data_IF_532913661372
#
_entry.id   IF_532913661372
#
_cell.length_a   1.000
_cell.length_b   1.000
_cell.length_c   1.000
_cell.angle_alpha   90.00
_cell.angle_beta   90.00
_cell.angle_gamma   90.00
#
_symmetry.space_group_name_H-M   'P 1'
#
loop_
_entity.id
_entity.type
_entity.pdbx_description
1 polymer ?
#
# COMPACT_ATOMS: atom_id res chain seq x y z
N UNK A 1 -57.07 45.02 -38.72
CA UNK A 1 -56.83 46.45 -37.58
C UNK A 1 -54.87 46.36 -36.79
N UNK A 2 -54.41 46.79 -37.21
CA UNK A 2 -53.40 46.98 -36.60
C UNK A 2 -52.91 47.16 -35.28
N UNK A 3 -51.77 47.04 -34.62
CA UNK A 3 -50.97 48.18 -33.64
C UNK A 3 -50.07 47.39 -32.71
N UNK A 4 -48.52 47.64 -33.06
CA UNK A 4 -47.23 47.59 -31.96
C UNK A 4 -46.88 46.40 -31.92
N UNK A 5 -45.92 45.87 -32.35
CA UNK A 5 -44.30 46.88 -32.10
C UNK A 5 -43.60 45.97 -30.66
N UNK A 6 -42.43 45.60 -31.21
CA UNK A 6 -41.29 45.44 -30.68
C UNK A 6 -41.02 44.45 -28.77
N UNK A 7 -40.27 43.56 -28.75
CA UNK A 7 -39.43 43.08 -28.01
C UNK A 7 -38.27 42.70 -28.38
N UNK A 8 -37.41 43.01 -27.97
CA UNK A 8 -35.84 43.66 -28.53
C UNK A 8 -35.50 41.99 -27.57
N UNK A 9 -35.05 41.26 -28.53
CA UNK A 9 -34.13 39.78 -27.92
C UNK A 9 -32.64 40.68 -28.35
N UNK A 10 -32.39 41.00 -27.02
CA UNK A 10 -30.73 40.88 -26.80
C UNK A 10 -29.86 39.60 -26.19
N UNK A 11 -28.54 39.57 -26.66
CA UNK A 11 -27.98 39.04 -26.58
C UNK A 11 -27.62 38.39 -25.55
N UNK A 12 -26.97 37.16 -25.69
CA UNK A 12 -25.58 36.55 -25.07
C UNK A 12 -26.10 35.60 -23.42
N UNK A 13 -26.21 34.50 -23.31
CA UNK A 13 -25.27 33.74 -22.93
C UNK A 13 -25.74 32.35 -23.08
N UNK A 14 -24.73 32.05 -24.28
CA UNK A 14 -24.68 30.18 -25.03
C UNK A 14 -23.29 30.30 -23.91
N UNK A 15 -23.00 29.56 -22.59
CA UNK A 15 -22.30 29.44 -21.83
C UNK A 15 -21.45 27.70 -22.72
N UNK A 16 -22.05 27.89 -23.81
CA UNK A 16 -21.03 26.04 -24.51
C UNK A 16 -19.73 26.37 -23.78
N UNK A 17 -19.47 25.50 -22.97
CA UNK A 17 -18.23 24.58 -22.63
C UNK A 17 -17.37 24.03 -23.81
N UNK A 18 -16.89 24.43 -24.35
CA UNK A 18 -16.56 24.30 -26.02
C UNK A 18 -14.56 24.09 -25.63
N UNK A 19 -14.63 23.72 -24.43
CA UNK A 19 -13.10 23.14 -24.26
C UNK A 19 -12.82 21.34 -25.10
N UNK A 20 -13.03 21.72 -26.22
CA UNK A 20 -12.46 20.41 -27.17
C UNK A 20 -12.24 21.00 -28.18
N UNK A 21 -10.55 20.54 -28.64
CA UNK A 21 -9.68 21.15 -29.40
C UNK A 21 -8.90 22.27 -29.65
N UNK A 22 -7.76 22.51 -28.71
CA UNK A 22 -6.58 23.26 -28.91
C UNK A 22 -5.72 21.48 -29.53
N UNK A 23 -5.32 21.38 -30.66
CA UNK A 23 -4.31 20.53 -30.89
C UNK A 23 -2.97 21.59 -31.03
N UNK A 24 -2.17 21.40 -29.90
CA UNK A 24 -0.42 22.30 -30.33
C UNK A 24 -0.33 23.02 -29.20
N UNK A 25 -0.72 22.83 -28.40
CA UNK A 25 0.05 23.87 -26.71
C UNK A 25 0.06 23.22 -26.09
N UNK A 26 0.95 23.68 -25.19
CA UNK A 26 1.72 22.86 -24.00
C UNK A 26 0.52 22.89 -22.89
N UNK A 27 -0.32 22.11 -22.66
CA UNK A 27 -1.12 21.04 -21.91
C UNK A 27 -0.48 21.67 -20.71
N UNK A 28 -1.51 22.79 -19.68
CA UNK A 28 -0.60 23.20 -18.69
C UNK A 28 -0.39 22.23 -17.71
N UNK A 29 0.54 22.03 -17.47
CA UNK A 29 1.01 21.49 -16.46
C UNK A 29 0.33 21.68 -15.31
N UNK A 30 0.00 20.90 -14.81
CA UNK A 30 -1.16 21.02 -13.40
C UNK A 30 -0.21 21.55 -12.34
N UNK A 31 -0.68 22.45 -11.80
CA UNK A 31 0.13 23.39 -10.23
C UNK A 31 -0.07 22.40 -9.41
N UNK A 32 0.74 21.34 -8.82
CA UNK A 32 0.86 20.51 -7.88
C UNK A 32 1.00 21.05 -6.50
N UNK A 33 1.83 22.12 -6.45
CA UNK A 33 1.55 23.18 -5.16
C UNK A 33 0.06 23.55 -5.06
N UNK A 34 -0.52 24.28 -5.97
CA UNK A 34 -1.91 24.97 -5.63
C UNK A 34 -3.09 23.97 -5.90
N UNK A 35 -2.72 22.51 -6.62
CA UNK A 35 -3.68 21.67 -6.10
C UNK A 35 -3.19 20.26 -6.17
N UNK A 36 -2.57 19.43 -4.83
CA UNK A 36 -1.82 18.48 -4.69
C UNK A 36 -2.67 17.32 -5.04
N UNK A 37 -2.24 16.44 -5.34
CA UNK A 37 -2.98 14.75 -5.14
C UNK A 37 -3.23 14.61 -3.92
N UNK A 38 -3.83 14.85 -3.15
CA UNK A 38 -4.29 13.94 -1.75
C UNK A 38 -4.59 12.30 -1.86
N UNK A 39 -3.81 11.56 -0.76
CA UNK A 39 -4.38 10.12 -0.62
C UNK A 39 -4.13 10.00 0.72
N UNK A 40 -5.44 8.97 0.93
CA UNK A 40 -5.45 8.28 2.41
C UNK A 40 -3.57 7.57 2.95
N UNK A 41 -3.24 8.06 3.92
CA UNK A 41 -1.95 7.16 4.10
C UNK A 41 -2.81 5.83 4.71
N UNK A 42 -2.10 4.75 4.12
CA UNK A 42 -2.09 3.69 4.96
C UNK A 42 -0.67 2.87 5.12
N UNK A 43 0.56 3.32 5.13
CA UNK A 43 2.01 3.14 5.20
C UNK A 43 2.05 2.42 6.68
N UNK A 44 1.70 3.27 7.96
CA UNK A 44 1.68 2.21 9.22
C UNK A 44 1.32 1.34 9.41
N UNK A 45 -0.16 1.00 8.99
CA UNK A 45 -0.70 -0.25 9.01
C UNK A 45 -0.42 -1.58 7.91
N UNK A 46 0.07 -1.17 6.57
CA UNK A 46 0.56 -1.99 5.51
C UNK A 46 1.86 -2.61 6.08
N UNK A 47 2.51 -1.26 6.98
CA UNK A 47 4.40 -1.61 7.46
C UNK A 47 4.12 -2.63 8.18
N UNK A 48 3.06 -2.84 9.26
CA UNK A 48 2.74 -4.09 10.28
C UNK A 48 2.34 -5.28 9.59
N UNK A 49 0.97 -4.62 8.94
CA UNK A 49 -0.06 -5.89 8.49
C UNK A 49 0.79 -6.85 7.31
N UNK A 50 1.87 -6.48 6.44
CA UNK A 50 1.95 -6.89 5.78
C UNK A 50 3.39 -7.64 6.51
N UNK A 51 3.69 -7.35 7.49
CA UNK A 51 4.90 -8.18 8.19
C UNK A 51 4.38 -9.41 9.57
N UNK A 52 3.37 -9.09 9.73
CA UNK A 52 2.68 -9.92 10.81
C UNK A 52 1.65 -10.86 10.48
N UNK A 53 0.79 -10.55 9.17
CA UNK A 53 0.03 -11.30 8.87
C UNK A 53 0.33 -12.46 8.29
N UNK A 54 1.05 -12.06 6.70
CA UNK A 54 1.79 -13.21 6.14
C UNK A 54 2.38 -14.82 7.14
N UNK A 55 3.14 -13.89 7.92
CA UNK A 55 3.65 -14.75 8.98
C UNK A 55 2.31 -15.83 10.06
N UNK A 56 1.67 -14.75 10.41
CA UNK A 56 0.66 -15.77 11.53
C UNK A 56 -0.01 -16.57 10.30
N UNK A 57 -0.31 -16.25 8.97
CA UNK A 57 -1.54 -17.12 8.42
C UNK A 57 -0.47 -18.30 7.60
N UNK A 58 1.06 -18.73 7.47
CA UNK A 58 1.67 -19.21 7.23
C UNK A 58 1.69 -20.34 8.79
N UNK A 59 1.90 -19.90 9.50
CA UNK A 59 2.01 -20.58 10.95
C UNK A 59 0.86 -21.48 11.08
N UNK A 60 -0.59 -20.65 10.91
CA UNK A 60 -1.49 -21.60 11.21
C UNK A 60 -1.80 -22.55 9.61
N UNK A 61 -1.53 -22.04 9.09
CA UNK A 61 -1.97 -22.94 7.61
C UNK A 61 -1.00 -24.47 7.81
N UNK A 62 0.31 -24.10 8.40
CA UNK A 62 1.24 -25.13 8.70
C UNK A 62 1.55 -26.19 9.59
N UNK A 63 1.17 -25.34 10.84
CA UNK A 63 0.32 -26.12 12.32
C UNK A 63 -1.08 -26.83 11.57
N UNK A 64 -2.31 -26.45 10.89
CA UNK A 64 -3.53 -27.27 10.99
C UNK A 64 -2.94 -28.36 9.65
N UNK A 65 -2.28 -28.52 8.44
CA UNK A 65 -1.52 -29.58 7.67
C UNK A 65 -0.57 -30.62 8.75
N UNK A 66 0.10 -30.00 9.62
CA UNK A 66 0.74 -30.97 10.28
C UNK A 66 -0.12 -30.96 11.46
N UNK A 67 -0.92 -31.30 12.06
CA UNK A 67 -1.79 -31.50 12.96
C UNK A 67 -3.37 -32.70 12.01
N UNK A 68 -3.55 -32.07 11.10
CA UNK A 68 -5.09 -33.13 10.17
C UNK A 68 -3.95 -34.33 9.86
N UNK A 69 -2.57 -34.54 9.33
CA UNK A 69 -1.90 -35.87 9.04
C UNK A 69 -2.01 -36.29 10.50
N UNK A 70 -1.62 -35.91 11.47
CA UNK A 70 -1.80 -36.59 13.09
C UNK A 70 -2.77 -37.10 13.23
N UNK A 71 -4.07 -36.59 13.27
CA UNK A 71 -5.30 -36.64 14.14
C UNK A 71 -6.41 -35.54 12.97
N UNK A 72 -7.11 -36.53 12.48
CA UNK A 72 -8.41 -35.89 11.87
C UNK A 72 -9.69 -35.85 12.28
N UNK A 73 -9.19 -35.11 14.05
CA UNK A 73 -10.26 -34.53 14.41
C UNK A 73 -10.86 -33.80 14.31
N UNK A 74 -12.37 -33.21 14.58
CA UNK A 74 -13.08 -31.96 14.38
C UNK A 74 -12.51 -31.05 15.00
N UNK A 75 -11.81 -31.02 16.60
CA UNK A 75 -10.83 -30.40 17.59
C UNK A 75 -10.51 -29.57 16.64
N UNK A 76 -9.47 -30.02 15.88
CA UNK A 76 -8.60 -29.89 14.92
C UNK A 76 -9.06 -28.89 13.97
N UNK A 77 -10.12 -28.96 12.72
CA UNK A 77 -10.97 -28.09 12.32
C UNK A 77 -11.62 -26.90 12.71
N UNK A 78 -12.13 -26.63 13.94
CA UNK A 78 -12.28 -25.91 15.31
C UNK A 78 -11.23 -24.87 15.72
N UNK A 79 -10.63 -25.40 16.29
CA UNK A 79 -9.12 -25.12 16.37
C UNK A 79 -8.24 -23.98 14.99
N UNK A 80 -9.04 -24.38 14.03
CA UNK A 80 -7.75 -23.96 13.04
C UNK A 80 -9.00 -22.55 12.37
N UNK A 81 -10.49 -22.86 12.78
CA UNK A 81 -11.17 -21.96 11.85
C UNK A 81 -11.23 -20.61 13.06
N UNK A 82 -11.18 -21.12 14.42
CA UNK A 82 -10.91 -20.06 15.95
C UNK A 82 -9.82 -19.56 15.88
N UNK A 83 -8.34 -19.79 14.95
CA UNK A 83 -7.09 -19.29 14.72
C UNK A 83 -7.39 -18.20 13.58
N UNK A 84 -8.24 -18.45 12.63
CA UNK A 84 -8.56 -17.70 11.34
C UNK A 84 -9.45 -16.82 11.88
N UNK A 85 -10.48 -16.78 12.43
CA UNK A 85 -11.08 -15.52 13.35
C UNK A 85 -10.13 -14.70 14.08
N UNK A 86 -9.91 -15.12 14.56
CA UNK A 86 -8.65 -14.44 15.78
C UNK A 86 -7.99 -13.33 14.75
N UNK A 87 -7.66 -13.84 13.42
CA UNK A 87 -6.30 -13.26 12.85
C UNK A 87 -7.19 -12.17 11.90
N UNK A 88 -8.58 -12.41 11.09
CA UNK A 88 -9.39 -11.64 11.09
C UNK A 88 -9.48 -10.53 11.90
N UNK A 89 -10.10 -10.84 13.16
CA UNK A 89 -9.96 -9.64 14.06
C UNK A 89 -9.23 -8.99 14.80
N UNK A 90 -7.91 -9.29 14.63
CA UNK A 90 -6.67 -8.94 14.94
C UNK A 90 -6.24 -7.90 13.29
N UNK A 91 -6.74 -8.28 12.40
CA UNK A 91 -6.37 -7.37 11.04
C UNK A 91 -7.73 -5.90 11.39
N UNK A 92 -8.90 -6.22 11.98
CA UNK A 92 -10.13 -5.35 11.86
C UNK A 92 -9.80 -4.37 13.17
N UNK A 93 -8.85 -5.05 14.21
CA UNK A 93 -8.58 -3.56 15.17
C UNK A 93 -7.51 -3.10 14.55
N UNK A 94 -6.18 -3.71 13.95
CA UNK A 94 -5.44 -2.67 13.71
C UNK A 94 -5.84 -1.60 12.74
N UNK A 95 -6.37 -2.43 11.55
CA UNK A 95 -7.10 -1.22 10.57
C UNK A 95 -7.84 -0.25 11.54
N UNK A 96 -8.62 -0.01 12.29
CA UNK A 96 -9.18 0.83 13.15
C UNK A 96 -8.66 1.94 13.96
N UNK A 97 -7.52 1.32 14.41
CA UNK A 97 -6.52 2.19 14.80
C UNK A 97 -5.28 2.97 14.32
N UNK A 98 -5.08 2.54 12.77
CA UNK A 98 -4.24 2.81 12.36
C UNK A 98 -4.63 4.03 11.11
N UNK A 99 -6.35 3.06 10.56
CA UNK A 99 -6.51 3.85 9.23
C UNK A 99 -7.78 4.56 9.45
N UNK A 100 -9.08 3.92 10.10
CA UNK A 100 -10.05 4.64 10.51
C UNK A 100 -10.36 5.61 11.56
N UNK A 101 -9.23 5.66 12.82
CA UNK A 101 -9.16 6.77 13.67
C UNK A 101 -8.53 7.85 13.08
N UNK A 102 -7.33 7.59 12.13
CA UNK A 102 -6.38 8.55 11.87
C UNK A 102 -6.50 8.88 10.87
N UNK A 103 -6.73 10.13 10.45
CA UNK A 103 -6.59 11.26 9.23
C UNK A 103 -5.42 11.31 8.71
N UNK A 104 -4.47 10.25 8.15
CA UNK A 104 -3.04 10.67 7.43
C UNK A 104 -3.57 10.78 6.34
N UNK A 105 -3.04 11.45 5.49
CA UNK A 105 -2.56 11.72 4.42
C UNK A 105 -1.48 11.96 3.85
N UNK A 106 -1.39 11.87 2.47
CA UNK A 106 -0.18 11.92 1.28
C UNK A 106 -0.37 12.87 0.94
N UNK A 107 0.46 13.82 0.47
CA UNK A 107 0.69 15.48 -0.52
C UNK A 107 1.38 15.52 -1.67
N UNK A 108 1.34 14.92 -3.05
CA UNK A 108 1.91 15.12 -3.76
C UNK A 108 2.31 16.01 -4.54
N UNK A 109 3.31 16.99 -4.22
CA UNK A 109 3.69 18.40 -4.68
C UNK A 109 4.45 18.82 -6.15
N UNK A 110 5.07 19.60 -6.50
CA UNK A 110 5.42 20.16 -7.77
C UNK A 110 6.80 19.05 -7.60
N UNK A 111 7.57 19.58 -6.81
CA UNK A 111 8.87 18.85 -6.73
C UNK A 111 8.93 17.70 -5.12
N UNK A 112 7.86 17.36 -4.36
CA UNK A 112 7.81 16.56 -3.29
C UNK A 112 6.66 16.32 -2.80
N UNK A 113 7.27 14.63 -2.49
CA UNK A 113 6.16 14.18 -1.13
C UNK A 113 6.08 14.46 0.26
N UNK A 114 4.78 15.41 0.33
CA UNK A 114 4.30 15.14 1.59
C UNK A 114 3.82 14.62 3.13
N UNK A 115 4.17 13.93 3.59
CA UNK A 115 3.26 12.95 4.77
C UNK A 115 3.12 14.17 6.20
N UNK A 116 1.44 13.84 6.05
CA UNK A 116 0.50 14.66 6.96
C UNK A 116 0.06 13.83 7.70
N UNK A 117 0.31 13.77 9.52
CA UNK A 117 -0.36 12.97 10.36
C UNK A 117 -1.29 13.97 10.81
N UNK A 118 -2.63 13.49 10.95
CA UNK A 118 -3.79 14.02 11.52
C UNK A 118 -4.03 15.52 11.02
N UNK A 119 -3.26 15.89 10.22
CA UNK A 119 -3.64 17.36 9.17
C UNK A 119 -2.20 17.96 9.74
N UNK A 120 -1.13 17.43 10.52
CA UNK A 120 0.18 18.21 10.70
C UNK A 120 1.25 17.66 9.94
N UNK A 121 2.05 18.35 9.18
CA UNK A 121 2.74 18.09 8.06
C UNK A 121 4.08 17.14 9.44
N UNK A 122 4.52 16.22 8.76
CA UNK A 122 5.79 15.33 9.93
C UNK A 122 6.92 15.01 9.21
N UNK A 123 6.82 14.95 7.72
CA UNK A 123 7.95 14.71 7.03
C UNK A 123 7.55 15.15 5.20
N UNK A 124 8.85 15.33 5.22
CA UNK A 124 8.83 16.01 3.27
C UNK A 124 10.25 15.03 2.44
N UNK A 125 9.32 13.92 1.87
CA UNK A 125 10.44 13.64 0.81
C UNK A 125 10.39 13.99 -0.79
N UNK A 126 12.09 14.78 -0.34
CA UNK A 126 12.12 15.34 -1.40
C UNK A 126 12.35 15.06 -3.21
N UNK A 127 12.35 13.83 -2.90
CA UNK A 127 12.40 12.78 -4.52
C UNK A 127 13.42 13.36 -5.02
N UNK A 128 15.13 13.81 -4.22
CA UNK A 128 16.34 13.93 -5.02
C UNK A 128 16.64 12.46 -5.49
N UNK A 129 16.83 11.44 -5.21
CA UNK A 129 17.59 10.15 -5.34
C UNK A 129 16.45 9.12 -5.62
N UNK A 130 15.21 9.48 -6.01
CA UNK A 130 14.39 8.64 -6.60
C UNK A 130 14.74 7.88 -7.54
N UNK A 131 15.60 7.41 -8.55
CA UNK A 131 15.97 6.92 -9.70
C UNK A 131 16.48 5.64 -9.02
N UNK A 132 17.23 5.54 -8.09
CA UNK A 132 18.08 4.92 -7.62
C UNK A 132 17.08 3.89 -5.86
N UNK A 133 16.25 4.57 -5.78
CA UNK A 133 15.08 4.01 -4.30
C UNK A 133 13.95 3.35 -5.13
N UNK A 134 13.55 4.10 -6.34
CA UNK A 134 11.90 4.00 -6.70
C UNK A 134 11.71 2.18 -7.14
N UNK A 135 10.97 1.64 -6.37
CA UNK A 135 10.99 0.42 -6.42
C UNK A 135 9.06 0.13 -6.15
N UNK A 136 8.84 -1.17 -6.70
CA UNK A 136 7.44 -1.64 -6.16
C UNK A 136 7.79 -3.20 -5.31
N UNK A 137 7.59 -3.06 -4.33
CA UNK A 137 7.86 -4.15 -3.34
C UNK A 137 6.75 -4.84 -3.04
N UNK A 138 6.66 -6.13 -2.82
CA UNK A 138 5.63 -7.63 -2.94
C UNK A 138 5.55 -7.50 -0.95
N UNK A 139 6.37 -7.24 -0.11
CA UNK A 139 6.25 -6.31 0.99
C UNK A 139 6.84 -4.99 1.27
N UNK A 140 6.13 -4.44 2.75
CA UNK A 140 6.26 -3.36 2.43
C UNK A 140 8.20 -3.46 3.22
N UNK A 141 8.96 -4.11 2.90
CA UNK A 141 10.60 -4.00 2.92
C UNK A 141 10.94 -3.66 1.93
N UNK A 142 12.20 -3.08 1.99
CA UNK A 142 13.38 -2.05 1.02
C UNK A 142 14.12 -3.14 0.52
N UNK A 143 14.50 -2.64 -0.52
CA UNK A 143 15.43 -3.90 -1.73
C UNK A 143 16.84 -4.06 -0.88
N UNK A 144 17.18 -2.95 -0.15
CA UNK A 144 18.62 -3.33 0.27
C UNK A 144 18.45 -3.08 2.17
N UNK A 145 17.55 -4.40 2.24
CA UNK A 145 16.99 -5.24 3.52
C UNK A 145 18.74 -4.66 4.35
N UNK A 146 18.84 -4.28 5.31
CA UNK A 146 19.53 -4.25 6.44
C UNK A 146 19.81 -5.98 7.28
N UNK A 147 21.31 -5.94 7.09
CA UNK A 147 21.85 -7.77 7.50
C UNK A 147 20.87 -8.18 9.01
N UNK A 148 20.11 -7.22 9.78
CA UNK A 148 19.36 -7.58 11.22
C UNK A 148 18.00 -8.31 10.37
N UNK A 149 17.74 -7.48 9.32
CA UNK A 149 16.11 -8.28 8.76
C UNK A 149 16.28 -9.90 7.97
N UNK A 150 17.75 -9.93 7.44
CA UNK A 150 17.65 -11.12 6.87
C UNK A 150 18.26 -12.51 8.22
N UNK A 151 18.37 -11.61 8.92
CA UNK A 151 18.77 -12.68 10.20
C UNK A 151 17.39 -13.01 10.99
N UNK A 152 16.78 -12.15 11.25
CA UNK A 152 15.45 -12.13 11.43
C UNK A 152 15.00 -13.46 11.00
N UNK A 153 14.62 -13.49 9.58
CA UNK A 153 14.34 -13.96 8.89
C UNK A 153 14.49 -15.94 8.86
N UNK A 154 15.73 -15.96 8.86
CA UNK A 154 17.09 -17.36 9.30
C UNK A 154 16.47 -17.52 10.71
N UNK A 155 16.48 -17.18 12.05
CA UNK A 155 15.80 -17.53 13.04
C UNK A 155 14.63 -17.93 12.76
N UNK A 156 13.72 -17.19 12.36
CA UNK A 156 12.46 -18.43 11.94
C UNK A 156 12.12 -18.62 11.39
N UNK A 157 12.89 -19.20 10.21
CA UNK A 157 12.99 -20.34 9.81
C UNK A 157 13.79 -21.83 10.48
N UNK A 158 15.05 -21.18 11.14
CA UNK A 158 15.34 -22.00 11.94
C UNK A 158 14.88 -22.47 13.07
N UNK A 159 14.44 -21.96 13.87
CA UNK A 159 13.19 -22.10 14.91
C UNK A 159 11.68 -23.04 14.32
N UNK A 160 11.39 -22.79 13.16
CA UNK A 160 9.97 -23.24 12.50
C UNK A 160 10.35 -24.90 12.07
N UNK A 161 12.17 -24.75 11.63
CA UNK A 161 12.61 -26.34 11.34
C UNK A 161 12.67 -26.72 12.31
N UNK A 162 12.91 -26.57 13.81
CA UNK A 162 13.96 -27.05 14.70
C UNK A 162 12.44 -28.25 15.62
N UNK A 163 10.84 -27.15 15.27
CA UNK A 163 9.50 -27.15 15.57
C UNK A 163 8.99 -28.14 15.00
N UNK A 164 9.33 -28.14 13.49
CA UNK A 164 8.62 -29.52 12.23
C UNK A 164 9.42 -31.00 12.52
N UNK A 165 10.70 -30.29 12.71
CA UNK A 165 11.72 -31.48 12.41
C UNK A 165 11.71 -31.94 10.60
N UNK A 166 11.23 -31.02 9.79
CA UNK A 166 10.66 -31.37 8.51
C UNK A 166 11.33 -30.13 7.45
N UNK A 167 12.10 -30.57 6.88
CA UNK A 167 12.83 -29.88 5.42
C UNK A 167 11.06 -29.42 4.67
N UNK A 168 10.51 -30.02 4.42
CA UNK A 168 9.14 -29.99 3.92
C UNK A 168 8.15 -28.90 4.18
N UNK A 169 7.84 -29.22 5.43
CA UNK A 169 6.86 -28.50 6.55
C UNK A 169 7.77 -26.83 6.35
N UNK A 170 9.06 -26.11 6.40
CA UNK A 170 9.55 -25.25 6.00
C UNK A 170 9.41 -24.56 5.01
N UNK A 171 9.44 -25.33 3.69
CA UNK A 171 9.21 -25.14 1.93
C UNK A 171 7.49 -24.49 2.19
N UNK A 172 6.50 -24.97 2.40
CA UNK A 172 5.33 -25.36 2.93
C UNK A 172 4.84 -23.69 2.88
N UNK A 173 5.76 -23.60 4.78
CA UNK A 173 5.83 -22.44 5.74
C UNK A 173 5.57 -21.39 4.67
N UNK A 174 7.39 -21.30 3.95
CA UNK A 174 7.69 -20.28 2.89
C UNK A 174 6.48 -20.07 1.95
N UNK A 175 5.97 -20.85 1.15
CA UNK A 175 5.09 -20.72 0.43
C UNK A 175 3.84 -20.00 0.83
N UNK A 176 3.45 -20.34 2.15
CA UNK A 176 2.50 -19.76 2.69
C UNK A 176 2.72 -18.49 3.29
N UNK A 177 3.40 -17.77 3.32
CA UNK A 177 4.02 -16.74 3.92
C UNK A 177 3.89 -15.83 2.10
N UNK A 178 4.39 -16.19 1.35
CA UNK A 178 4.05 -15.70 -0.02
C UNK A 178 2.46 -15.32 -0.46
N UNK A 179 1.58 -16.72 -0.05
CA UNK A 179 0.26 -16.81 -0.78
C UNK A 179 -0.59 -15.84 0.39
N UNK A 180 -0.38 -15.71 1.82
CA UNK A 180 -0.94 -15.14 2.56
C UNK A 180 -0.36 -13.32 2.23
N UNK A 181 0.55 -12.79 2.03
CA UNK A 181 0.86 -11.41 1.48
C UNK A 181 -0.44 -11.18 0.39
N UNK A 182 -0.12 -11.81 -0.67
CA UNK A 182 -0.98 -11.99 -1.28
C UNK A 182 -2.78 -11.70 -1.17
N UNK A 183 -3.05 -12.75 -0.29
CA UNK A 183 -4.76 -12.66 0.14
C UNK A 183 -4.65 -11.50 1.10
N UNK A 184 -4.11 -10.93 1.84
CA UNK A 184 -4.11 -9.62 2.50
C UNK A 184 -4.54 -8.76 1.84
N UNK A 185 -3.68 -8.41 0.50
CA UNK A 185 -4.39 -7.17 -0.28
C UNK A 185 -4.96 -7.46 -0.99
N UNK A 186 -5.82 -8.80 -1.66
CA UNK A 186 -6.71 -9.01 -1.91
C UNK A 186 -8.12 -8.72 -1.29
N UNK A 187 -7.81 -8.93 0.09
CA UNK A 187 -8.66 -8.53 0.83
C UNK A 187 -9.04 -7.04 0.92
N UNK A 188 -7.46 -6.33 1.28
CA UNK A 188 -7.58 -4.75 1.03
C UNK A 188 -8.19 -4.18 0.12
N UNK A 189 -7.77 -4.77 -1.52
CA UNK A 189 -8.86 -4.33 -2.68
C UNK A 189 -10.00 -4.52 -2.46
N UNK A 190 -10.50 -5.44 -2.16
CA UNK A 190 -11.93 -5.68 -2.23
C UNK A 190 -12.98 -4.67 -0.87
N UNK A 191 -11.71 -4.12 0.41
CA UNK A 191 -12.42 -3.34 1.33
C UNK A 191 -12.58 -2.24 1.19
N UNK A 192 -11.67 -1.68 0.24
CA UNK A 192 -11.83 -0.62 0.04
C UNK A 192 -12.00 0.20 -1.81
N UNK A 193 -12.07 -0.82 -2.72
CA UNK A 193 -12.60 -1.00 -3.94
C UNK A 193 -14.12 -1.12 -4.15
N UNK A 194 -14.58 -2.01 -3.33
CA UNK A 194 -15.63 -3.39 -3.37
C UNK A 194 -15.22 -4.47 -4.37
N UNK A 195 -14.53 -4.36 -5.19
CA UNK A 195 -14.23 -5.48 -6.39
C UNK A 195 -12.37 -5.55 -6.90
N UNK A 196 -12.37 -6.04 -7.44
CA UNK A 196 -10.83 -6.76 -7.74
C UNK A 196 -10.05 -6.16 -9.06
N UNK A 197 -10.91 -5.30 -9.56
CA UNK A 197 -10.54 -4.35 -10.59
C UNK A 197 -9.30 -3.38 -10.03
N UNK A 198 -8.49 -3.54 -10.88
CA UNK A 198 -7.09 -2.98 -10.97
C UNK A 198 -6.36 -3.58 -9.49
N UNK A 199 -6.79 -4.41 -9.14
CA UNK A 199 -5.65 -5.14 -8.37
C UNK A 199 -4.46 -5.30 -9.03
N UNK A 200 -3.29 -5.43 -7.88
CA UNK A 200 -1.87 -5.49 -8.41
C UNK A 200 -1.05 -6.31 -7.09
N UNK A 201 -0.46 -7.05 -6.76
CA UNK A 201 0.63 -7.94 -6.08
C UNK A 201 1.60 -6.71 -5.42
N UNK A 202 1.56 -5.27 -6.49
CA UNK A 202 2.16 -4.92 -6.01
C UNK A 202 1.94 -3.30 -6.02
N UNK A 203 0.49 -2.82 -4.67
CA UNK A 203 -0.09 -1.93 -5.17
C UNK A 203 0.89 -0.60 -4.24
N UNK A 204 2.09 -1.07 -3.91
CA UNK A 204 2.84 -0.01 -3.04
C UNK A 204 3.99 0.74 -4.29
N UNK A 205 4.50 1.79 -4.02
CA UNK A 205 5.72 2.54 -4.76
C UNK A 205 6.65 2.91 -3.23
N UNK A 206 7.76 2.84 -3.47
CA UNK A 206 8.79 3.16 -2.51
C UNK A 206 9.55 4.28 -3.01
N UNK A 207 9.54 6.02 -2.64
CA UNK A 207 9.94 6.62 -3.05
C UNK A 207 11.03 7.54 -2.22
N UNK A 208 11.01 7.41 -1.07
CA UNK A 208 12.14 7.37 -0.35
C UNK A 208 13.28 6.45 0.61
N UNK A 209 14.25 6.90 1.67
CA UNK A 209 14.93 5.88 2.73
C UNK A 209 13.74 6.02 3.76
N UNK A 210 13.79 5.05 4.18
CA UNK A 210 12.92 4.99 5.42
C UNK A 210 13.11 5.62 6.81
N UNK A 211 12.32 6.75 7.31
CA UNK A 211 12.54 7.40 8.23
C UNK A 211 12.09 6.24 9.87
N UNK A 212 13.30 6.87 10.26
CA UNK A 212 13.05 6.07 11.56
C UNK A 212 12.87 7.13 12.89
N UNK A 213 11.62 6.81 13.66
CA UNK A 213 11.87 7.72 14.74
C UNK A 213 12.70 7.43 15.66
N UNK A 214 12.99 8.64 16.84
CA UNK A 214 14.02 8.09 17.83
C UNK A 214 13.83 7.43 18.83
N UNK A 215 13.06 5.95 18.68
CA UNK A 215 12.66 4.97 19.82
C UNK A 215 13.71 4.95 20.84
N UNK A 216 14.15 4.82 21.88
CA UNK A 216 14.69 4.17 22.99
C UNK A 216 14.71 2.73 23.04
N UNK A 217 13.56 2.25 22.68
CA UNK A 217 13.20 0.91 23.00
C UNK A 217 14.14 -0.15 21.88
N UNK A 218 14.90 -0.99 22.51
CA UNK A 218 15.42 -2.35 22.28
C UNK A 218 14.67 -3.08 21.04
N UNK A 219 15.65 -2.95 19.55
CA UNK A 219 16.19 -3.91 18.84
C UNK A 219 15.38 -4.47 18.05
N UNK A 220 13.84 -5.28 18.16
CA UNK A 220 13.18 -5.77 17.69
C UNK A 220 12.36 -4.87 16.36
N UNK A 221 11.60 -3.85 17.44
CA UNK A 221 10.71 -3.17 16.46
C UNK A 221 11.25 -2.34 15.58
N UNK A 222 12.38 -1.95 15.24
CA UNK A 222 13.60 -1.28 13.97
C UNK A 222 12.72 -1.86 12.68
N UNK A 223 12.29 -2.91 12.18
CA UNK A 223 11.79 -3.52 11.27
C UNK A 223 10.36 -2.72 10.82
N UNK A 224 9.45 -2.54 12.04
CA UNK A 224 8.43 -2.05 12.13
C UNK A 224 8.21 -0.35 12.12
N UNK A 225 9.26 0.25 12.87
CA UNK A 225 8.96 1.15 12.63
C UNK A 225 9.74 2.13 11.92
N UNK A 226 9.42 1.77 10.24
CA UNK A 226 9.87 2.70 9.04
C UNK A 226 8.65 4.12 8.55
N UNK A 227 8.47 4.53 8.51
CA UNK A 227 8.08 5.86 7.99
C UNK A 227 8.34 6.26 7.15
N UNK A 228 7.59 7.20 6.38
CA UNK A 228 7.08 8.01 5.27
C UNK A 228 8.63 8.04 3.96
N UNK A 229 8.03 6.50 3.82
CA UNK A 229 8.65 6.26 2.52
C UNK A 229 8.40 5.56 1.58
N UNK A 230 6.98 4.68 2.15
CA UNK A 230 6.49 4.30 0.93
C UNK A 230 5.05 4.53 0.72
N UNK A 231 4.50 4.21 -0.31
CA UNK A 231 3.02 4.61 -0.35
C UNK A 231 2.08 3.78 -1.53
N UNK A 232 1.00 3.39 -0.44
CA UNK A 232 0.18 2.31 -0.69
C UNK A 232 -1.11 2.99 -2.08
N UNK A 233 -1.55 2.51 -3.15
CA UNK A 233 -2.31 3.05 -4.06
C UNK A 233 -3.05 1.52 -4.71
N UNK A 234 -4.68 1.60 -4.00
CA UNK A 234 -5.55 0.63 -4.50
C UNK A 234 -6.75 1.47 -5.93
N UNK A 235 -6.72 2.54 -5.43
CA UNK A 235 -7.83 3.30 -6.33
C UNK A 235 -6.98 3.40 -7.49
N UNK A 236 -7.93 2.65 -8.78
CA UNK A 236 -7.26 2.68 -10.10
C UNK A 236 -6.82 4.20 -10.71
N UNK A 237 -8.06 4.89 -10.04
CA UNK A 237 -8.40 6.17 -10.83
C UNK A 237 -6.96 7.24 -10.33
N UNK A 238 -6.83 6.59 -9.07
CA UNK A 238 -5.49 7.49 -8.51
C UNK A 238 -4.29 6.98 -8.52
N UNK A 239 -4.31 5.64 -9.25
CA UNK A 239 -3.30 5.33 -9.38
C UNK A 239 -2.76 6.11 -10.90
N UNK A 240 -3.82 6.22 -12.01
CA UNK A 240 -3.39 6.73 -13.20
C UNK A 240 -2.56 8.58 -12.99
N UNK A 241 -3.55 8.97 -11.94
CA UNK A 241 -3.33 10.30 -11.21
C UNK A 241 -1.61 10.39 -11.19
N UNK A 242 -1.50 9.57 -10.30
CA UNK A 242 -0.32 9.72 -9.39
C UNK A 242 0.96 9.04 -10.83
N UNK A 243 0.78 7.74 -11.40
CA UNK A 243 1.66 7.20 -12.95
C UNK A 243 1.79 8.82 -13.95
N UNK A 244 0.52 9.97 -13.75
CA UNK A 244 1.26 11.36 -14.74
C UNK A 244 1.57 12.35 -14.05
N UNK A 245 1.74 11.91 -13.05
CA UNK A 245 2.58 12.74 -11.75
C UNK A 245 4.08 12.36 -11.93
N UNK A 246 4.30 11.09 -11.77
CA UNK A 246 5.65 10.95 -12.09
C UNK A 246 6.37 10.85 -13.33
N UNK A 247 5.48 10.67 -14.31
CA UNK A 247 6.01 10.51 -16.00
C UNK A 247 6.21 12.27 -16.39
N UNK A 248 5.30 13.39 -15.75
CA UNK A 248 5.46 14.62 -15.64
C UNK A 248 6.70 15.39 -15.04
N UNK A 249 6.43 15.03 -13.87
CA UNK A 249 7.66 15.70 -12.76
C UNK A 249 9.01 15.11 -12.58
N UNK A 250 8.90 13.57 -13.21
CA UNK A 250 10.62 12.77 -12.97
C UNK A 250 10.70 12.48 -14.30
N UNK A 251 9.68 12.16 -15.29
CA UNK A 251 9.83 11.10 -16.24
C UNK A 251 10.27 9.89 -15.96
N UNK A 252 9.28 9.59 -14.94
CA UNK A 252 9.37 7.94 -14.52
C UNK A 252 8.21 7.42 -14.75
N UNK A 253 7.88 6.14 -15.72
CA UNK A 253 6.93 5.66 -15.66
C UNK A 253 6.88 4.45 -14.69
N UNK A 254 5.91 4.63 -13.39
CA UNK A 254 6.02 3.72 -12.83
C UNK A 254 4.97 2.05 -12.73
N UNK A 255 5.15 1.45 -13.99
CA UNK A 255 4.52 1.00 -14.47
C UNK A 255 5.47 0.01 -14.78
N UNK A 256 6.90 0.25 -15.30
CA UNK A 256 8.25 0.17 -15.73
C UNK A 256 9.02 -0.06 -14.20
N UNK A 257 9.05 0.53 -13.57
CA UNK A 257 9.76 0.16 -12.05
C UNK A 257 10.21 -0.96 -11.70
N UNK A 258 11.25 -1.32 -11.04
CA UNK A 258 11.47 -2.37 -10.69
C UNK A 258 10.76 -3.20 -9.61
N UNK A 259 10.16 -3.95 -10.02
CA UNK A 259 9.60 -5.08 -8.61
C UNK A 259 10.67 -5.58 -7.51
N UNK A 260 10.48 -6.19 -6.41
CA UNK A 260 10.76 -6.55 -5.57
C UNK A 260 10.43 -7.63 -5.09
N UNK A 261 10.59 -8.47 -4.91
CA UNK A 261 9.69 -9.68 -4.60
C UNK A 261 10.13 -10.70 -3.45
N UNK A 262 11.47 -10.04 -2.39
CA UNK A 262 11.71 -10.96 -1.01
C UNK A 262 10.99 -10.50 -0.27
N UNK A 263 10.08 -11.14 0.21
CA UNK A 263 9.42 -11.12 1.80
C UNK A 263 10.65 -11.55 2.92
#
# INVERSE_FOLDING_TARGET
MNTANKQTKNSNNDFQNSNLTNSGSKKFARDYDKEPIILKNYEDFFVEALFFMPLAFSIIITIFIMRWVEDKSMDNILSFVAALVCMVCWMIINYFFHVAKKKDTVHFVNDSVKFYENGILKHTSSLKNLDELICKPLDASMPNKGARDIVFYIIVLCGFFGMSGSLLLVVLFVIFIYLGNIIIKIFFQLGTQGNLSGFTPFPAIIIDEPHYPNVKFVTYYHALCKKYFIIFIFDKDKYAEIRTYFLDRKNIDIDKVKKYYFI
#
